data_IF_299469852878
#
_entry.id   IF_299469852878
#
_cell.length_a   1.000
_cell.length_b   1.000
_cell.length_c   1.000
_cell.angle_alpha   90.00
_cell.angle_beta   90.00
_cell.angle_gamma   90.00
#
_symmetry.space_group_name_H-M   'P 1'
#
loop_
_entity.id
_entity.type
_entity.pdbx_description
1 polymer ?
#
# COMPACT_ATOMS: atom_id res chain seq x y z
N UNK A 1 -0.09 -14.66 -13.89
CA UNK A 1 0.26 -15.43 -13.52
C UNK A 1 1.40 -15.45 -12.46
N UNK A 2 0.80 -16.07 -11.20
CA UNK A 2 1.75 -15.28 -10.08
C UNK A 2 2.98 -16.74 -10.27
N UNK A 3 4.22 -15.55 -10.00
CA UNK A 3 5.45 -15.88 -10.11
C UNK A 3 5.70 -17.79 -9.26
N UNK A 4 5.25 -17.72 -8.38
CA UNK A 4 5.01 -18.86 -7.30
C UNK A 4 4.53 -19.79 -7.62
N UNK A 5 3.64 -19.85 -8.67
CA UNK A 5 2.97 -20.84 -9.19
C UNK A 5 3.57 -21.46 -10.18
N UNK A 6 4.00 -20.69 -10.66
CA UNK A 6 4.96 -21.07 -12.30
C UNK A 6 6.31 -21.93 -11.72
N UNK A 7 6.98 -21.43 -10.67
CA UNK A 7 8.17 -22.31 -9.92
C UNK A 7 7.92 -23.66 -9.24
N UNK A 8 6.40 -23.79 -8.57
CA UNK A 8 5.97 -24.98 -8.77
C UNK A 8 5.86 -25.98 -9.49
N UNK A 9 5.30 -25.21 -10.81
CA UNK A 9 4.98 -26.38 -12.07
C UNK A 9 6.27 -26.53 -12.46
N UNK A 10 6.88 -26.21 -12.66
CA UNK A 10 8.64 -25.92 -13.13
C UNK A 10 9.38 -27.05 -11.79
N UNK A 11 9.07 -27.03 -11.01
CA UNK A 11 9.83 -28.18 -10.02
C UNK A 11 10.95 -27.70 -9.27
N UNK A 12 11.10 -26.27 -9.93
CA UNK A 12 12.39 -25.42 -8.94
C UNK A 12 13.06 -24.61 -7.70
N UNK A 13 11.17 -24.73 -7.58
CA UNK A 13 11.24 -24.43 -6.20
C UNK A 13 11.87 -24.81 -4.84
N UNK A 14 12.56 -26.22 -5.04
CA UNK A 14 13.62 -26.70 -4.20
C UNK A 14 14.89 -25.67 -4.04
N UNK A 15 15.46 -25.29 -5.34
CA UNK A 15 16.52 -24.27 -5.63
C UNK A 15 16.54 -23.16 -4.68
N UNK A 16 15.11 -22.57 -4.13
CA UNK A 16 15.20 -21.46 -3.69
C UNK A 16 14.56 -21.85 -1.94
N UNK A 17 14.65 -23.10 -1.28
CA UNK A 17 14.34 -22.98 0.01
C UNK A 17 15.43 -22.24 0.73
N UNK A 18 14.52 -21.56 1.28
CA UNK A 18 15.11 -20.40 2.40
C UNK A 18 15.90 -19.02 1.65
N UNK A 19 15.59 -18.94 0.39
CA UNK A 19 15.29 -17.55 0.05
C UNK A 19 14.31 -16.64 0.10
N UNK A 20 14.15 -15.75 0.01
CA UNK A 20 13.09 -14.68 0.16
C UNK A 20 12.40 -14.46 -1.10
N UNK A 21 10.97 -14.35 -0.94
CA UNK A 21 10.24 -14.39 -2.54
C UNK A 21 11.06 -12.87 -3.54
N UNK A 22 11.68 -12.14 -2.24
CA UNK A 22 11.86 -10.93 -2.80
C UNK A 22 13.61 -10.96 -4.09
N UNK A 23 13.81 -12.56 -3.58
CA UNK A 23 15.78 -12.53 -4.18
C UNK A 23 15.25 -13.87 -5.19
N UNK A 24 14.14 -14.14 -5.53
CA UNK A 24 13.95 -15.14 -6.71
C UNK A 24 13.82 -14.56 -7.90
N UNK A 25 14.78 -14.13 -8.83
CA UNK A 25 15.01 -13.09 -10.11
C UNK A 25 14.72 -14.43 -11.18
N UNK A 26 13.40 -14.92 -11.47
CA UNK A 26 13.26 -15.94 -12.53
C UNK A 26 13.25 -14.45 -13.60
N UNK A 27 13.45 -14.87 -14.82
CA UNK A 27 13.23 -14.01 -16.10
C UNK A 27 12.37 -14.19 -16.66
N UNK A 28 10.73 -13.57 -16.26
CA UNK A 28 9.87 -13.94 -16.67
C UNK A 28 9.32 -13.22 -17.05
N UNK A 29 9.70 -11.56 -17.19
CA UNK A 29 9.36 -10.23 -18.05
C UNK A 29 9.37 -10.64 -19.22
N UNK A 30 10.02 -11.47 -19.97
CA UNK A 30 10.39 -11.40 -21.67
C UNK A 30 9.29 -12.04 -22.01
N UNK A 31 8.07 -13.04 -21.78
CA UNK A 31 6.92 -14.09 -22.32
C UNK A 31 5.95 -13.18 -21.64
N UNK A 32 5.66 -12.46 -20.93
CA UNK A 32 4.54 -11.88 -20.81
C UNK A 32 3.82 -10.77 -21.50
N UNK A 33 4.77 -10.53 -22.79
CA UNK A 33 4.04 -9.36 -23.93
C UNK A 33 3.86 -9.82 -25.12
N UNK A 34 3.35 -11.27 -24.92
CA UNK A 34 2.86 -11.95 -26.56
C UNK A 34 1.20 -12.65 -26.67
N UNK A 35 0.68 -12.08 -25.77
CA UNK A 35 -0.71 -12.65 -25.61
C UNK A 35 -1.62 -11.31 -26.43
N UNK A 36 -2.09 -10.55 -27.25
CA UNK A 36 -2.61 -10.24 -27.59
C UNK A 36 -4.00 -11.01 -28.88
N UNK A 37 -5.02 -10.95 -28.05
CA UNK A 37 -6.48 -10.75 -28.74
C UNK A 37 -7.86 -10.80 -28.18
N UNK A 38 -8.28 -9.25 -28.27
CA UNK A 38 -9.63 -9.11 -28.46
C UNK A 38 -11.01 -10.22 -27.96
N UNK A 39 -11.30 -9.00 -26.55
CA UNK A 39 -13.10 -9.05 -26.36
C UNK A 39 -13.35 -8.39 -25.70
N UNK A 40 -14.35 -7.37 -25.98
CA UNK A 40 -14.84 -6.16 -25.08
C UNK A 40 -15.78 -6.87 -24.01
N UNK A 41 -15.52 -6.21 -22.77
CA UNK A 41 -16.88 -5.95 -21.54
C UNK A 41 -15.47 -5.27 -20.32
N UNK A 42 -16.46 -3.86 -20.16
CA UNK A 42 -16.15 -3.33 -19.06
C UNK A 42 -16.43 -3.54 -17.91
N UNK A 43 -15.48 -3.33 -16.94
CA UNK A 43 -15.51 -2.74 -15.54
C UNK A 43 -14.44 -1.81 -14.82
N UNK A 44 -14.69 -1.00 -14.26
CA UNK A 44 -14.10 0.12 -13.46
C UNK A 44 -12.36 0.04 -13.13
N UNK A 45 -11.38 0.20 -13.65
CA UNK A 45 -9.82 0.30 -13.33
C UNK A 45 -9.90 1.81 -12.78
N UNK A 46 -9.77 2.13 -11.94
CA UNK A 46 -8.98 3.47 -10.90
C UNK A 46 -7.54 3.26 -11.72
N UNK A 47 -6.97 4.01 -12.35
CA UNK A 47 -5.53 4.22 -12.91
C UNK A 47 -4.59 4.65 -12.01
N UNK A 48 -3.37 3.66 -12.01
CA UNK A 48 -2.07 3.44 -11.52
C UNK A 48 -1.41 5.40 -11.34
N UNK A 49 -0.87 5.29 -10.16
CA UNK A 49 -0.07 6.35 -10.15
C UNK A 49 1.25 6.14 -10.78
N UNK A 50 1.85 6.87 -11.57
CA UNK A 50 2.90 6.88 -12.11
C UNK A 50 3.73 7.82 -11.29
N UNK A 51 4.94 6.70 -10.64
CA UNK A 51 5.89 7.66 -10.26
C UNK A 51 7.16 7.71 -11.23
N UNK A 52 7.32 8.72 -11.51
CA UNK A 52 8.24 10.32 -12.54
C UNK A 52 9.65 10.40 -12.08
N UNK A 53 10.45 9.99 -12.90
CA UNK A 53 11.95 9.37 -12.66
C UNK A 53 12.42 11.08 -11.61
N UNK A 54 13.33 11.41 -10.85
CA UNK A 54 14.45 12.00 -11.19
C UNK A 54 15.86 11.61 -10.75
N UNK A 55 16.73 11.98 -12.11
CA UNK A 55 17.85 11.42 -12.38
C UNK A 55 18.95 11.64 -11.33
N UNK A 56 20.11 11.47 -10.92
CA UNK A 56 21.46 11.09 -11.58
C UNK A 56 22.33 10.63 -10.61
N UNK A 57 22.87 9.28 -10.68
CA UNK A 57 23.68 8.91 -11.56
C UNK A 57 25.37 9.94 -10.77
N UNK A 58 26.05 8.81 -10.26
CA UNK A 58 27.39 8.89 -9.79
C UNK A 58 28.31 7.44 -9.90
N UNK A 59 29.36 7.14 -10.71
CA UNK A 59 30.14 6.09 -11.31
C UNK A 59 30.98 5.22 -10.55
N UNK A 60 30.87 4.21 -10.79
CA UNK A 60 31.82 2.62 -10.60
C UNK A 60 32.56 2.89 -9.62
N UNK A 61 32.34 1.47 -8.28
CA UNK A 61 33.50 0.44 -8.58
C UNK A 61 33.94 -0.26 -7.48
N UNK A 62 33.42 -1.32 -7.09
CA UNK A 62 34.05 -2.71 -6.76
C UNK A 62 33.62 -3.21 -4.58
N UNK A 63 33.47 -3.95 -4.98
CA UNK A 63 32.89 -4.66 -3.98
C UNK A 63 33.81 -4.48 -2.78
N UNK A 64 33.15 -4.73 -1.50
CA UNK A 64 33.64 -4.71 0.19
C UNK A 64 32.40 -5.94 1.11
N UNK A 65 32.68 -6.95 1.23
CA UNK A 65 31.69 -8.11 1.54
C UNK A 65 30.87 -7.04 3.55
N UNK A 66 29.71 -6.25 2.91
CA UNK A 66 29.04 -6.43 4.30
C UNK A 66 28.41 -7.44 4.58
N UNK A 67 28.74 -8.02 5.61
CA UNK A 67 28.03 -9.18 6.55
C UNK A 67 26.82 -8.36 7.56
N UNK A 68 25.65 -8.07 6.30
CA UNK A 68 24.45 -7.52 6.52
C UNK A 68 24.15 -8.28 7.79
N UNK A 69 24.65 -7.86 9.02
CA UNK A 69 23.65 -8.55 10.67
C UNK A 69 22.46 -8.08 10.82
N UNK A 70 21.50 -9.22 10.74
CA UNK A 70 20.10 -8.66 10.61
C UNK A 70 19.80 -7.92 11.36
N UNK A 71 19.33 -6.51 10.76
CA UNK A 71 18.76 -5.29 11.13
C UNK A 71 17.88 -5.33 11.90
N UNK A 72 17.36 -4.48 13.09
CA UNK A 72 16.62 -5.30 14.08
C UNK A 72 15.29 -5.01 13.88
N UNK A 73 14.25 -5.71 13.78
CA UNK A 73 12.86 -5.00 13.36
C UNK A 73 12.47 -3.97 13.78
N UNK A 74 12.32 -3.01 12.68
CA UNK A 74 12.27 -1.05 13.46
C UNK A 74 10.74 -1.66 13.81
N UNK A 75 10.19 -1.22 15.39
CA UNK A 75 9.51 -1.15 15.64
C UNK A 75 8.22 -0.16 14.91
N UNK A 76 6.98 -0.33 14.59
CA UNK A 76 6.22 0.53 13.90
C UNK A 76 6.11 1.63 14.79
N UNK A 77 6.45 2.99 14.66
CA UNK A 77 5.88 4.16 14.95
C UNK A 77 4.57 4.34 15.07
N UNK A 78 3.95 4.09 16.15
CA UNK A 78 1.96 4.56 16.09
C UNK A 78 2.13 6.09 15.72
N UNK A 79 1.61 6.78 14.98
CA UNK A 79 1.05 8.44 15.37
C UNK A 79 -0.08 8.19 15.88
N UNK A 80 -0.19 8.65 17.12
CA UNK A 80 -1.49 8.96 17.77
C UNK A 80 -2.32 10.13 16.99
N UNK A 81 -3.23 9.91 17.67
CA UNK A 81 -4.17 11.16 16.92
C UNK A 81 -4.87 12.25 18.02
N UNK A 82 -4.21 13.12 17.38
CA UNK A 82 -4.39 14.91 17.97
C UNK A 82 -5.88 14.92 18.71
N UNK A 83 -6.02 15.53 19.69
CA UNK A 83 -7.76 16.03 20.18
C UNK A 83 -8.65 16.56 19.26
N UNK A 84 -7.58 17.98 18.57
CA UNK A 84 -8.42 18.33 17.59
C UNK A 84 -8.43 17.55 16.24
N UNK A 85 -7.71 16.60 15.99
CA UNK A 85 -8.28 15.74 14.45
C UNK A 85 -9.26 15.06 14.93
N UNK A 86 -9.38 14.37 16.49
CA UNK A 86 -10.41 13.54 16.78
C UNK A 86 -12.18 14.52 16.64
N UNK A 87 -12.06 15.35 17.43
CA UNK A 87 -13.05 16.45 17.96
C UNK A 87 -13.55 17.08 16.24
N UNK A 88 -12.91 17.29 15.12
CA UNK A 88 -12.86 17.70 13.81
C UNK A 88 -13.88 16.59 13.16
N UNK A 89 -13.32 15.31 13.45
CA UNK A 89 -14.06 13.74 12.72
C UNK A 89 -14.61 13.22 13.41
N UNK A 90 -15.25 13.41 14.52
CA UNK A 90 -16.28 13.84 15.37
C UNK A 90 -17.08 14.33 15.16
N UNK A 91 -16.91 15.54 14.63
CA UNK A 91 -17.82 17.07 13.96
C UNK A 91 -18.53 16.53 12.65
N UNK A 92 -17.61 16.50 11.76
CA UNK A 92 -17.77 15.98 10.82
C UNK A 92 -19.20 15.07 10.27
N UNK A 93 -18.81 13.57 11.20
CA UNK A 93 -19.34 12.22 10.66
C UNK A 93 -19.91 12.06 12.44
N UNK A 94 -20.71 13.14 13.05
CA UNK A 94 -21.95 12.96 13.74
C UNK A 94 -22.93 11.90 13.48
N UNK A 95 -23.34 12.14 12.52
CA UNK A 95 -24.44 11.71 11.34
C UNK A 95 -23.97 9.88 10.84
N UNK A 96 -22.88 9.59 10.97
CA UNK A 96 -22.52 8.50 10.18
C UNK A 96 -21.96 7.28 11.47
N UNK A 97 -21.48 8.15 13.13
CA UNK A 97 -21.43 7.71 14.09
C UNK A 97 -22.73 7.14 14.29
N UNK A 98 -23.60 8.37 14.74
CA UNK A 98 -25.12 7.62 15.29
C UNK A 98 -25.64 6.75 14.22
N UNK A 99 -25.69 7.04 12.82
CA UNK A 99 -26.17 5.47 11.85
C UNK A 99 -25.42 4.41 11.99
N UNK A 100 -24.33 4.29 12.83
CA UNK A 100 -23.50 3.23 12.43
C UNK A 100 -22.79 2.64 11.49
N UNK A 101 -23.04 3.81 10.46
CA UNK A 101 -22.46 3.66 9.22
C UNK A 101 -20.88 4.26 8.64
N UNK A 102 -20.47 3.12 7.90
CA UNK A 102 -18.82 4.08 7.67
C UNK A 102 -19.33 4.72 7.10
N UNK A 103 -18.23 5.88 6.87
CA UNK A 103 -17.89 7.27 5.71
C UNK A 103 -17.48 6.75 4.79
N UNK A 104 -17.99 7.06 3.58
CA UNK A 104 -17.51 6.76 2.27
C UNK A 104 -16.30 7.65 1.56
N UNK A 105 -15.66 7.32 0.98
CA UNK A 105 -13.83 7.28 0.13
C UNK A 105 -13.96 9.21 0.19
N UNK A 106 -15.32 9.77 -0.84
CA UNK A 106 -15.31 11.01 -0.98
C UNK A 106 -15.48 12.01 0.25
N UNK A 107 -16.32 11.71 1.34
CA UNK A 107 -16.49 12.34 2.37
C UNK A 107 -15.68 12.15 3.13
N UNK A 108 -14.69 11.36 3.23
CA UNK A 108 -13.34 11.76 3.55
C UNK A 108 -12.18 12.86 3.09
N UNK A 109 -12.18 12.56 1.79
CA UNK A 109 -11.45 13.31 0.97
C UNK A 109 -11.78 14.72 1.09
N UNK A 110 -13.15 14.91 1.09
CA UNK A 110 -13.80 16.09 1.48
C UNK A 110 -13.18 17.05 2.97
N UNK A 111 -12.94 16.08 3.69
CA UNK A 111 -12.80 16.53 5.38
C UNK A 111 -11.01 16.64 5.19
N UNK A 112 -10.42 16.30 4.46
CA UNK A 112 -9.07 16.49 4.16
C UNK A 112 -9.20 17.55 3.26
N UNK A 113 -9.83 17.92 2.44
CA UNK A 113 -9.79 19.14 1.68
C UNK A 113 -10.22 20.48 2.68
N UNK A 114 -11.30 20.31 3.34
CA UNK A 114 -11.85 21.45 4.57
C UNK A 114 -10.47 21.35 5.57
N UNK A 115 -9.58 20.64 5.84
CA UNK A 115 -8.54 20.49 7.29
C UNK A 115 -7.00 20.13 6.31
N UNK A 116 -6.85 20.73 5.70
CA UNK A 116 -5.40 19.85 4.94
C UNK A 116 -4.18 20.51 5.72
N UNK A 117 -4.27 20.98 6.84
CA UNK A 117 -3.41 21.41 7.75
C UNK A 117 -3.31 20.74 8.63
N UNK A 118 -4.90 19.96 9.24
CA UNK A 118 -4.92 19.32 10.27
C UNK A 118 -4.82 17.46 10.17
N UNK A 119 -5.13 17.42 8.93
CA UNK A 119 -5.36 16.01 8.44
C UNK A 119 -4.50 15.37 7.01
N UNK A 120 -3.23 16.46 6.86
CA UNK A 120 -1.97 15.71 6.10
C UNK A 120 -1.72 14.59 6.42
N UNK A 121 -1.29 14.34 8.25
CA UNK A 121 -0.60 12.94 8.18
C UNK A 121 -1.79 11.83 7.91
N UNK A 122 -2.49 11.79 8.01
CA UNK A 122 -3.49 10.81 8.01
C UNK A 122 -4.56 10.68 6.71
N UNK A 123 -4.19 9.47 5.94
CA UNK A 123 -4.80 8.78 5.03
C UNK A 123 -6.46 8.97 4.91
N UNK A 124 -7.07 8.76 4.02
CA UNK A 124 -8.47 8.50 4.03
C UNK A 124 -8.88 7.82 5.14
N UNK A 125 -8.63 6.42 4.55
CA UNK A 125 -8.10 5.14 5.32
C UNK A 125 -8.36 4.97 6.38
N UNK A 126 -7.14 5.38 7.27
CA UNK A 126 -6.79 5.96 8.68
C UNK A 126 -8.62 7.08 9.31
N UNK A 127 -9.04 7.76 8.63
CA UNK A 127 -9.99 8.88 8.83
C UNK A 127 -11.58 7.21 9.18
N UNK A 128 -11.88 6.69 7.50
CA UNK A 128 -12.86 5.98 7.78
C UNK A 128 -12.44 4.61 8.90
N UNK A 129 -11.58 3.97 9.61
CA UNK A 129 -11.39 3.08 10.09
C UNK A 129 -11.34 3.67 11.94
N UNK A 130 -11.58 5.03 12.23
CA UNK A 130 -11.21 5.99 13.34
C UNK A 130 -12.87 6.02 13.05
N UNK A 131 -13.36 6.78 12.31
CA UNK A 131 -15.00 6.71 12.98
C UNK A 131 -15.74 5.59 12.31
N UNK A 132 -15.45 4.36 11.92
CA UNK A 132 -16.06 2.65 12.86
C UNK A 132 -15.63 2.59 13.67
N UNK A 133 -14.65 2.63 14.27
CA UNK A 133 -13.89 2.11 15.74
C UNK A 133 -14.83 2.50 16.38
N UNK A 134 -15.34 3.73 16.73
CA UNK A 134 -16.06 5.12 17.42
C UNK A 134 -17.45 4.25 17.68
N UNK A 135 -18.34 3.38 16.67
CA UNK A 135 -19.48 2.64 17.02
C UNK A 135 -19.42 1.18 17.11
N UNK A 136 -17.95 -0.05 16.18
CA UNK A 136 -17.98 -0.89 16.72
C UNK A 136 -16.98 -1.56 17.72
N UNK A 137 -16.49 -0.51 18.99
CA UNK A 137 -15.77 -0.90 20.15
C UNK A 137 -17.23 -0.83 21.07
N UNK A 138 -16.94 -2.65 20.98
CA UNK A 138 -17.65 -3.55 22.92
C UNK A 138 -16.43 -3.80 22.84
#
# INVERSE_FOLDING_TARGET
MSKLLLLMEKGEAGQFKGKRLDEINLGLEEDLMNIDTNSDVEEQLEQQVQYENIVEESNEKEEEICHSKALPNKKRVLVPWSDEQKNTVCNFFKTHIRKKQPPKRVECEELEKLHPELLSNKYWLKIKVFVQNKYTKK
#
